data_IF_884100031317
#
_entry.id   IF_884100031317
#
_cell.length_a   1.000
_cell.length_b   1.000
_cell.length_c   1.000
_cell.angle_alpha   90.00
_cell.angle_beta   90.00
_cell.angle_gamma   90.00
#
_symmetry.space_group_name_H-M   'P 1'
#
loop_
_entity.id
_entity.type
_entity.pdbx_description
1 polymer ?
#
# COMPACT_ATOMS: atom_id res chain seq x y z
N UNK A 1 -40.12 -25.68 35.47
CA UNK A 1 -38.97 -24.19 35.85
C UNK A 1 -37.65 -24.11 35.68
N UNK A 2 -37.41 -25.35 35.91
CA UNK A 2 -35.54 -25.16 35.98
C UNK A 2 -34.88 -25.65 35.46
N UNK A 3 -34.80 -25.99 34.13
CA UNK A 3 -34.45 -25.74 32.55
C UNK A 3 -34.55 -24.14 32.02
N UNK A 4 -35.30 -23.31 32.29
CA UNK A 4 -35.01 -22.10 31.67
C UNK A 4 -34.06 -20.98 32.66
N UNK A 5 -34.17 -21.03 33.68
CA UNK A 5 -32.62 -20.65 34.30
C UNK A 5 -31.18 -20.76 34.11
N UNK A 6 -31.43 -22.49 33.62
CA UNK A 6 -30.03 -22.77 32.79
C UNK A 6 -29.67 -22.24 31.30
N UNK A 7 -30.85 -22.05 30.81
CA UNK A 7 -30.33 -21.50 29.32
C UNK A 7 -29.97 -20.22 29.08
N UNK A 8 -30.84 -19.49 30.54
CA UNK A 8 -29.84 -18.06 30.34
C UNK A 8 -28.81 -17.60 30.97
N UNK A 9 -28.17 -18.35 31.78
CA UNK A 9 -26.76 -18.46 32.21
C UNK A 9 -25.75 -18.76 30.83
N UNK A 10 -25.92 -19.51 29.44
CA UNK A 10 -25.15 -20.16 28.96
C UNK A 10 -24.91 -18.92 27.95
N UNK A 11 -25.85 -18.50 27.88
CA UNK A 11 -26.70 -17.09 26.57
C UNK A 11 -25.56 -15.90 27.35
N UNK A 12 -25.63 -15.62 28.48
CA UNK A 12 -24.98 -14.35 28.63
C UNK A 12 -23.46 -14.72 28.81
N UNK A 13 -22.96 -15.69 29.25
CA UNK A 13 -21.36 -16.23 29.22
C UNK A 13 -20.87 -16.10 27.87
N UNK A 14 -21.75 -16.40 26.55
CA UNK A 14 -21.55 -16.29 25.08
C UNK A 14 -21.59 -14.98 24.67
N UNK A 15 -22.29 -13.90 25.21
CA UNK A 15 -22.52 -12.54 24.50
C UNK A 15 -21.31 -12.15 25.38
N UNK A 16 -21.07 -12.03 26.95
CA UNK A 16 -19.84 -11.52 27.26
C UNK A 16 -18.48 -11.95 26.57
N UNK A 17 -18.39 -13.05 25.82
CA UNK A 17 -16.91 -13.78 25.03
C UNK A 17 -16.96 -13.10 23.79
N UNK A 18 -18.16 -12.22 23.24
CA UNK A 18 -18.33 -12.17 22.22
C UNK A 18 -18.00 -10.69 21.94
N UNK A 19 -18.37 -9.65 23.15
CA UNK A 19 -18.02 -8.53 23.28
C UNK A 19 -16.78 -8.21 23.69
N UNK A 20 -16.17 -8.70 24.76
CA UNK A 20 -14.66 -8.96 25.38
C UNK A 20 -13.67 -9.36 23.75
N UNK A 21 -13.68 -10.04 23.47
CA UNK A 21 -13.18 -10.30 22.19
C UNK A 21 -13.25 -9.08 21.00
N UNK A 22 -14.19 -8.68 20.56
CA UNK A 22 -14.64 -7.77 19.56
C UNK A 22 -14.05 -6.27 20.03
N UNK A 23 -14.51 -6.01 21.28
CA UNK A 23 -13.82 -4.40 21.62
C UNK A 23 -12.77 -4.56 21.50
N UNK A 24 -11.66 -5.74 22.46
CA UNK A 24 -10.23 -5.78 22.48
C UNK A 24 -9.49 -5.66 21.22
N UNK A 25 -10.13 -6.30 19.93
CA UNK A 25 -9.79 -6.65 18.96
C UNK A 25 -10.09 -5.52 17.91
N UNK A 26 -11.18 -4.76 18.74
CA UNK A 26 -11.02 -3.74 17.49
C UNK A 26 -10.80 -2.20 18.22
N UNK A 27 -9.77 -2.30 19.41
CA UNK A 27 -9.28 -1.29 19.82
C UNK A 27 -7.97 -1.35 19.81
N UNK A 28 -7.38 -2.60 19.39
CA UNK A 28 -6.09 -2.89 19.16
C UNK A 28 -5.94 -2.61 17.68
N UNK A 29 -6.95 -2.47 16.64
CA UNK A 29 -7.21 -2.43 15.17
C UNK A 29 -7.08 -0.54 15.00
N UNK A 30 -8.23 0.04 15.95
CA UNK A 30 -8.12 1.01 16.15
C UNK A 30 -6.74 1.60 16.28
N UNK A 31 -6.15 1.17 17.31
CA UNK A 31 -4.55 1.86 17.42
C UNK A 31 -3.48 1.50 16.41
N UNK A 32 -3.56 0.50 15.74
CA UNK A 32 -2.73 0.27 14.30
C UNK A 32 -2.65 1.07 13.66
N UNK A 33 -1.42 1.80 13.65
CA UNK A 33 -1.54 3.00 12.44
C UNK A 33 -0.86 1.95 11.16
N UNK A 34 -0.10 0.50 11.32
CA UNK A 34 0.68 -0.08 10.83
C UNK A 34 0.10 -0.28 9.31
N UNK A 35 -0.24 -0.37 8.06
CA UNK A 35 -0.48 -0.80 6.88
C UNK A 35 -0.82 -2.30 6.86
N UNK A 36 -0.12 -3.37 7.73
CA UNK A 36 0.73 -4.21 7.29
C UNK A 36 -0.55 -4.96 8.54
N UNK A 37 -0.55 -4.46 9.53
CA UNK A 37 -1.34 -4.92 10.83
C UNK A 37 -3.14 -5.00 9.62
N UNK A 38 -3.29 -4.09 9.13
CA UNK A 38 -4.56 -3.78 8.64
C UNK A 38 -4.70 -5.32 7.84
N UNK A 39 -4.19 -5.27 6.90
CA UNK A 39 -4.16 -6.45 5.85
C UNK A 39 -3.87 -7.99 6.86
N UNK A 40 -3.27 -8.12 7.54
CA UNK A 40 -3.34 -9.18 7.85
C UNK A 40 -4.36 -9.22 8.87
N UNK A 41 -4.90 -8.32 9.72
CA UNK A 41 -6.15 -8.38 10.44
C UNK A 41 -7.41 -8.80 9.52
N UNK A 42 -7.24 -8.47 7.80
CA UNK A 42 -8.13 -7.92 6.81
C UNK A 42 -8.22 -9.74 6.43
N UNK A 43 -7.29 -10.64 6.23
CA UNK A 43 -7.60 -11.76 5.82
C UNK A 43 -7.53 -12.73 7.29
N UNK A 44 -7.06 -12.56 8.85
CA UNK A 44 -7.73 -12.79 9.47
C UNK A 44 -9.70 -12.91 9.59
N UNK A 45 -9.71 -11.37 9.95
CA UNK A 45 -11.22 -11.39 9.54
C UNK A 45 -11.97 -12.12 8.38
N UNK A 46 -11.71 -12.30 7.26
CA UNK A 46 -11.80 -12.75 6.52
C UNK A 46 -11.99 -14.53 6.57
N UNK A 47 -10.96 -14.77 7.24
CA UNK A 47 -10.86 -16.10 7.61
C UNK A 47 -11.86 -16.81 8.85
N UNK A 48 -11.92 -16.03 9.55
CA UNK A 48 -13.12 -15.85 10.96
C UNK A 48 -14.65 -15.43 10.17
N UNK A 49 -14.74 -14.91 9.30
CA UNK A 49 -16.14 -14.64 8.72
C UNK A 49 -16.73 -16.23 8.17
N UNK A 50 -15.53 -16.86 6.92
CA UNK A 50 -15.22 -18.02 6.02
C UNK A 50 -15.57 -19.22 7.67
N UNK A 51 -14.79 -19.55 8.64
CA UNK A 51 -15.65 -20.44 9.47
C UNK A 51 -16.78 -20.29 10.38
N UNK A 52 -17.04 -19.16 10.79
CA UNK A 52 -18.02 -18.64 11.46
C UNK A 52 -19.63 -18.81 10.43
N UNK A 53 -19.31 -18.36 9.00
CA UNK A 53 -20.11 -18.31 8.07
C UNK A 53 -20.59 -19.29 7.22
N UNK A 54 -19.16 -20.60 7.05
CA UNK A 54 -19.85 -21.46 6.88
C UNK A 54 -20.11 -22.89 7.43
N UNK A 55 -19.99 -23.03 8.60
CA UNK A 55 -19.57 -24.00 9.78
C UNK A 55 -21.73 -24.21 9.75
N UNK A 56 -22.50 -23.70 9.24
CA UNK A 56 -23.99 -23.75 9.13
C UNK A 56 -24.22 -24.37 8.05
N UNK A 57 -23.47 -24.35 7.07
CA UNK A 57 -23.61 -24.97 5.55
C UNK A 57 -23.43 -26.52 5.64
N UNK A 58 -22.08 -26.92 6.50
CA UNK A 58 -21.78 -27.95 6.53
C UNK A 58 -22.29 -29.64 7.32
N UNK A 59 -22.81 -28.42 8.33
CA UNK A 59 -23.76 -29.45 9.17
C UNK A 59 -25.13 -29.81 8.76
N UNK A 60 -25.67 -29.17 7.78
CA UNK A 60 -27.32 -29.22 7.65
C UNK A 60 -27.56 -30.00 6.65
N UNK A 61 -26.41 -31.54 6.05
CA UNK A 61 -26.83 -32.45 5.14
C UNK A 61 -26.97 -33.70 5.45
N UNK A 62 -26.87 -33.69 6.80
CA UNK A 62 -27.29 -34.94 7.55
C UNK A 62 -28.15 -34.97 8.27
N UNK A 63 -29.37 -35.92 7.99
CA UNK A 63 -30.46 -36.58 8.84
C UNK A 63 -31.32 -35.78 9.14
N UNK A 64 -32.79 -35.67 8.82
CA UNK A 64 -34.05 -35.34 9.11
C UNK A 64 -34.28 -35.26 10.60
N UNK A 65 -33.54 -34.18 11.65
CA UNK A 65 -33.89 -33.80 12.65
C UNK A 65 -34.39 -32.88 12.89
N UNK A 66 -35.83 -32.19 13.13
CA UNK A 66 -36.76 -31.20 13.93
C UNK A 66 -35.56 -30.17 13.70
N UNK A 67 -36.37 -29.27 12.55
CA UNK A 67 -35.70 -27.59 12.09
C UNK A 67 -35.79 -26.76 13.25
N UNK A 68 -36.46 -27.45 14.51
CA UNK A 68 -37.01 -26.24 14.94
C UNK A 68 -35.47 -25.89 16.34
N UNK A 69 -34.83 -27.42 16.08
CA UNK A 69 -33.66 -27.04 17.07
C UNK A 69 -32.41 -27.05 16.40
N UNK A 70 -32.23 -27.17 14.98
CA UNK A 70 -31.33 -26.32 14.05
C UNK A 70 -31.45 -24.44 14.18
N UNK A 71 -32.76 -24.29 14.18
CA UNK A 71 -32.60 -22.61 14.50
C UNK A 71 -32.46 -22.16 16.11
N UNK A 72 -33.15 -22.88 16.85
CA UNK A 72 -32.11 -22.87 17.70
C UNK A 72 -30.81 -22.31 18.11
N UNK A 73 -30.06 -23.69 17.55
CA UNK A 73 -28.38 -23.61 17.28
C UNK A 73 -28.07 -21.81 16.69
N UNK A 74 -28.49 -21.82 15.48
CA UNK A 74 -28.64 -20.32 14.38
C UNK A 74 -28.65 -18.97 15.46
N UNK A 75 -29.60 -19.17 16.15
CA UNK A 75 -30.08 -18.15 16.77
C UNK A 75 -28.78 -17.49 18.20
N UNK A 76 -28.15 -18.54 18.44
CA UNK A 76 -26.83 -18.42 19.52
C UNK A 76 -26.31 -18.39 18.91
N UNK A 77 -25.87 -18.91 17.81
CA UNK A 77 -24.64 -18.13 17.10
C UNK A 77 -24.73 -17.50 16.35
N UNK A 78 -25.74 -16.43 16.29
CA UNK A 78 -25.72 -15.54 14.90
C UNK A 78 -25.42 -13.95 16.07
N UNK A 79 -25.99 -14.53 17.66
CA UNK A 79 -25.83 -13.64 18.51
C UNK A 79 -24.43 -13.23 19.19
N UNK A 80 -23.89 -14.21 19.17
CA UNK A 80 -22.06 -14.67 19.05
C UNK A 80 -21.66 -13.39 17.86
N UNK A 81 -22.13 -13.80 16.73
CA UNK A 81 -21.05 -13.10 15.88
C UNK A 81 -21.49 -11.35 15.38
N UNK A 82 -22.69 -11.36 15.91
CA UNK A 82 -23.85 -9.85 15.88
C UNK A 82 -23.23 -9.09 17.06
N UNK A 83 -22.72 -10.19 18.54
CA UNK A 83 -22.27 -8.63 18.85
C UNK A 83 -20.75 -8.66 19.21
N UNK A 84 -20.20 -10.04 18.97
CA UNK A 84 -18.74 -9.56 18.48
C UNK A 84 -18.23 -8.12 17.11
N UNK A 85 -19.26 -8.27 16.21
CA UNK A 85 -19.33 -7.37 14.94
C UNK A 85 -19.63 -5.92 16.01
N UNK A 86 -20.71 -5.94 16.08
CA UNK A 86 -21.03 -4.38 16.73
C UNK A 86 -19.90 -3.88 17.58
N UNK A 87 -19.81 -4.91 18.96
CA UNK A 87 -18.64 -4.43 19.23
C UNK A 87 -17.32 -3.91 19.05
N UNK A 88 -16.85 -4.63 17.96
CA UNK A 88 -15.59 -4.43 17.21
C UNK A 88 -15.84 -3.03 16.72
N UNK A 89 -16.83 -2.96 15.89
CA UNK A 89 -17.08 -1.05 15.37
C UNK A 89 -17.26 -0.43 16.65
N UNK A 90 -17.43 -0.59 18.04
CA UNK A 90 -17.41 0.60 18.91
C UNK A 90 -15.77 0.41 19.18
N UNK A 91 -15.21 -0.59 19.08
CA UNK A 91 -13.32 -0.62 20.01
C UNK A 91 -12.98 0.25 18.72
N UNK A 92 -13.22 0.02 17.86
CA UNK A 92 -12.45 0.89 16.58
C UNK A 92 -13.01 1.85 17.07
N UNK A 93 -14.06 3.08 16.96
CA UNK A 93 -14.54 4.05 17.15
C UNK A 93 -13.32 4.54 18.25
N UNK A 94 -13.57 3.63 19.44
CA UNK A 94 -13.28 4.12 20.72
C UNK A 94 -11.61 3.89 20.17
N UNK A 95 -10.80 2.92 19.88
CA UNK A 95 -9.75 2.97 19.39
C UNK A 95 -9.38 4.68 18.72
N UNK A 96 -10.10 5.25 17.47
CA UNK A 96 -9.50 6.41 16.90
C UNK A 96 -9.73 7.32 18.23
N UNK A 97 -10.96 7.45 18.89
CA UNK A 97 -10.75 8.81 19.93
C UNK A 97 -10.27 8.79 20.95
N UNK A 98 -9.34 7.44 21.31
CA UNK A 98 -8.12 7.06 21.84
C UNK A 98 -7.10 8.07 21.55
N UNK A 99 -6.31 7.18 20.17
CA UNK A 99 -5.32 8.09 19.35
C UNK A 99 -5.31 9.71 18.93
N UNK A 100 -6.80 10.01 18.51
CA UNK A 100 -7.24 11.59 18.02
C UNK A 100 -6.79 12.58 19.45
N UNK A 101 -7.61 11.90 20.91
CA UNK A 101 -7.00 13.08 22.00
C UNK A 101 -6.02 12.81 22.80
N UNK A 102 -4.41 11.89 21.64
CA UNK A 102 -3.74 11.99 22.75
C UNK A 102 -3.28 11.37 23.89
N UNK A 103 -4.17 10.46 24.36
CA UNK A 103 -4.55 10.06 25.91
C UNK A 103 -3.22 9.39 26.43
N UNK A 104 -2.94 8.12 25.29
CA UNK A 104 -1.55 7.87 25.56
C UNK A 104 -0.33 8.36 25.59
N UNK A 105 -0.24 9.63 24.99
CA UNK A 105 0.90 10.34 24.42
C UNK A 105 1.17 11.03 26.05
N UNK A 106 2.43 11.08 26.38
CA UNK A 106 3.23 11.92 27.12
C UNK A 106 2.89 13.51 27.05
N UNK A 107 2.37 14.29 27.92
CA UNK A 107 2.18 15.79 27.69
C UNK A 107 3.34 16.14 27.20
N UNK A 108 3.55 17.74 26.81
CA UNK A 108 4.59 17.98 26.10
C UNK A 108 5.40 18.41 27.22
N UNK A 109 5.13 18.94 28.75
CA UNK A 109 5.34 19.48 29.52
C UNK A 109 6.17 18.40 30.32
N UNK A 110 5.69 17.07 30.43
CA UNK A 110 6.36 15.94 30.75
C UNK A 110 7.88 15.46 30.33
N UNK A 111 7.68 15.62 28.76
CA UNK A 111 8.67 15.27 27.93
C UNK A 111 9.83 16.58 28.12
N UNK A 112 10.09 17.36 28.34
CA UNK A 112 10.26 18.77 29.07
C UNK A 112 10.97 18.27 29.76
N UNK A 113 10.22 17.96 30.87
CA UNK A 113 10.74 17.54 32.25
C UNK A 113 11.79 16.48 32.16
N UNK A 114 11.80 15.24 31.57
CA UNK A 114 12.56 14.37 31.43
C UNK A 114 13.88 14.49 31.01
N UNK A 115 13.89 15.26 29.42
CA UNK A 115 15.12 15.93 29.16
C UNK A 115 15.89 16.90 30.18
N UNK A 116 14.96 17.59 30.97
CA UNK A 116 15.61 18.81 32.05
C UNK A 116 16.29 17.90 33.16
N UNK A 117 15.81 16.56 33.38
CA UNK A 117 15.79 15.89 34.29
C UNK A 117 17.32 15.07 33.99
N UNK A 118 17.40 14.89 32.75
CA UNK A 118 18.69 14.64 32.02
C UNK A 118 19.45 15.31 31.99
N UNK A 119 19.65 16.37 32.26
CA UNK A 119 20.62 17.50 32.93
C UNK A 119 20.65 18.44 31.38
N UNK A 120 19.76 18.41 30.68
CA UNK A 120 19.89 19.37 29.27
C UNK A 120 19.02 20.59 29.87
N UNK A 121 19.67 21.81 29.46
CA UNK A 121 18.90 23.33 29.68
C UNK A 121 17.81 23.35 29.69
N UNK A 122 16.64 24.12 30.22
CA UNK A 122 15.50 24.26 29.97
C UNK A 122 14.84 24.81 28.47
N UNK A 123 15.62 25.69 27.99
CA UNK A 123 15.68 26.42 26.90
C UNK A 123 15.62 25.09 25.75
N UNK A 124 17.00 24.70 25.95
CA UNK A 124 17.33 23.21 24.54
C UNK A 124 16.16 22.22 24.93
N UNK A 125 15.85 21.69 26.21
CA UNK A 125 15.05 20.99 25.76
C UNK A 125 13.58 20.95 25.38
N UNK A 126 12.98 22.15 25.39
CA UNK A 126 12.18 22.58 24.76
C UNK A 126 12.64 22.61 23.10
N UNK A 127 13.26 23.32 22.66
CA UNK A 127 13.54 23.32 21.30
C UNK A 127 14.29 21.55 20.90
N UNK A 128 14.56 20.61 21.80
CA UNK A 128 14.44 19.39 21.01
C UNK A 128 12.87 18.24 21.26
N UNK A 129 12.26 18.87 22.18
CA UNK A 129 10.96 18.22 22.07
C UNK A 129 10.15 18.70 20.88
N UNK A 130 10.26 20.41 20.97
CA UNK A 130 9.61 20.69 19.15
C UNK A 130 10.03 20.06 18.05
N UNK A 131 11.37 19.97 17.85
CA UNK A 131 12.01 19.17 16.77
C UNK A 131 11.87 17.63 16.70
N UNK A 132 11.26 16.77 18.17
CA UNK A 132 11.00 15.75 17.79
C UNK A 132 9.47 15.58 17.39
N UNK A 133 8.72 16.43 17.80
CA UNK A 133 7.59 16.47 17.25
C UNK A 133 7.04 16.91 15.97
N UNK A 134 7.55 17.97 15.82
CA UNK A 134 7.00 18.88 14.32
C UNK A 134 8.74 19.02 13.46
N UNK A 135 9.49 17.98 14.08
CA UNK A 135 10.79 18.39 13.10
C UNK A 135 11.34 19.24 12.37
N UNK A 136 10.89 20.30 12.62
CA UNK A 136 11.52 22.07 12.51
C UNK A 136 12.76 22.52 13.81
N UNK A 137 13.97 22.47 13.05
CA UNK A 137 14.79 22.85 14.16
C UNK A 137 14.49 24.41 14.24
N UNK A 138 14.50 24.70 15.33
CA UNK A 138 14.59 26.16 15.91
C UNK A 138 15.97 26.76 15.63
N UNK A 139 15.85 27.56 14.76
CA UNK A 139 16.96 28.15 14.54
C UNK A 139 16.91 29.07 15.86
N UNK A 140 18.08 29.63 16.62
CA UNK A 140 17.82 30.06 17.99
C UNK A 140 17.55 31.71 17.29
N UNK A 141 17.42 32.21 15.95
CA UNK A 141 17.34 33.71 15.84
C UNK A 141 16.25 33.69 15.01
N UNK A 142 15.22 32.91 14.44
CA UNK A 142 13.96 32.69 14.11
C UNK A 142 13.67 31.54 12.67
N UNK A 143 12.70 31.49 12.93
CA UNK A 143 11.89 30.33 12.01
C UNK A 143 12.41 30.25 10.77
N UNK A 144 13.77 29.49 10.28
CA UNK A 144 13.82 29.20 8.95
C UNK A 144 13.84 27.58 8.58
N UNK A 145 12.45 27.26 8.21
CA UNK A 145 11.97 26.03 7.83
C UNK A 145 12.83 26.28 6.14
N UNK A 146 14.20 25.08 6.68
CA UNK A 146 14.70 24.57 5.15
C UNK A 146 13.53 23.94 4.25
N UNK A 147 13.45 23.77 3.20
CA UNK A 147 12.17 23.47 2.08
C UNK A 147 12.53 22.55 1.97
N UNK A 148 13.96 22.21 1.84
CA UNK A 148 14.47 20.47 1.53
C UNK A 148 14.42 19.47 3.04
N UNK A 149 14.62 20.36 3.88
CA UNK A 149 14.16 19.46 5.16
C UNK A 149 13.16 19.26 5.48
N UNK A 150 12.12 20.28 5.69
CA UNK A 150 10.49 20.07 5.56
C UNK A 150 9.84 19.17 4.69
N UNK A 151 10.55 19.09 3.40
CA UNK A 151 10.05 18.00 2.27
C UNK A 151 10.05 16.79 2.75
N UNK A 152 11.61 16.56 3.59
CA UNK A 152 12.36 15.33 3.76
C UNK A 152 11.50 14.87 5.32
N UNK A 153 10.98 15.61 5.96
CA UNK A 153 10.22 15.29 7.22
C UNK A 153 8.78 15.14 7.59
N UNK A 154 8.16 15.68 6.82
CA UNK A 154 6.86 15.35 5.63
C UNK A 154 6.96 13.75 5.30
N UNK A 155 8.25 13.47 5.04
CA UNK A 155 8.02 12.06 4.21
C UNK A 155 8.22 11.24 5.26
N UNK A 156 9.26 11.51 6.30
CA UNK A 156 9.32 10.56 7.88
C UNK A 156 8.63 10.62 8.56
N UNK A 157 6.98 11.24 8.69
CA UNK A 157 5.57 11.13 9.38
C UNK A 157 4.73 10.64 8.18
N UNK A 158 4.41 10.56 7.33
CA UNK A 158 4.20 9.62 6.42
C UNK A 158 4.41 8.15 6.49
N UNK A 159 3.55 7.46 7.43
CA UNK A 159 3.87 5.89 7.03
C UNK A 159 4.66 5.51 6.10
N UNK A 160 5.29 4.10 6.40
CA UNK A 160 6.09 3.28 5.36
C UNK A 160 5.78 3.15 3.58
N UNK A 161 4.06 3.35 3.57
CA UNK A 161 3.71 3.79 1.90
C UNK A 161 4.48 4.41 1.56
N UNK A 162 5.41 5.64 1.77
CA UNK A 162 6.27 6.63 1.03
C UNK A 162 7.44 6.66 1.21
N UNK A 163 7.98 5.87 1.30
CA UNK A 163 9.45 5.94 1.70
C UNK A 163 10.08 6.29 0.41
N UNK A 164 10.74 6.97 0.14
CA UNK A 164 11.10 8.00 -1.25
C UNK A 164 12.12 7.32 -2.07
N UNK A 165 12.51 6.55 -1.70
CA UNK A 165 13.00 4.83 -2.62
C UNK A 165 11.68 4.43 -3.91
N UNK A 166 10.45 4.68 -3.07
CA UNK A 166 9.08 4.71 -3.92
C UNK A 166 8.67 5.88 -4.64
N UNK A 167 9.22 6.86 -3.92
CA UNK A 167 9.00 7.83 -4.88
C UNK A 167 9.72 8.36 -5.96
N UNK A 168 11.19 7.16 -5.83
CA UNK A 168 12.32 7.39 -6.61
C UNK A 168 11.71 6.07 -7.98
N UNK A 169 11.23 5.60 -7.72
CA UNK A 169 9.97 4.41 -8.56
C UNK A 169 9.62 5.47 -9.45
N UNK A 170 10.13 6.18 -11.07
CA UNK A 170 9.45 6.64 -11.84
C UNK A 170 8.20 5.83 -12.49
N UNK A 171 8.29 4.44 -12.25
CA UNK A 171 7.15 3.57 -12.28
C UNK A 171 5.57 4.66 -12.04
N UNK A 172 4.82 4.99 -11.26
CA UNK A 172 4.16 5.29 -10.17
C UNK A 172 3.63 6.93 -11.32
N UNK A 173 4.56 7.68 -11.35
CA UNK A 173 5.15 8.64 -12.09
C UNK A 173 4.49 8.34 -13.81
N UNK A 174 5.10 7.32 -14.49
CA UNK A 174 5.11 6.99 -15.94
C UNK A 174 4.35 6.28 -16.38
N UNK A 175 3.18 5.83 -14.83
CA UNK A 175 2.09 4.99 -15.46
C UNK A 175 0.82 5.62 -16.27
N UNK A 176 0.52 5.19 -17.18
CA UNK A 176 -0.69 5.54 -18.11
C UNK A 176 -1.84 5.48 -17.44
N UNK A 177 -2.16 4.90 -16.74
CA UNK A 177 -3.60 4.35 -15.62
C UNK A 177 -3.60 6.23 -14.77
N UNK A 178 -2.39 6.78 -14.39
CA UNK A 178 -2.50 8.30 -13.70
C UNK A 178 -3.19 9.15 -14.32
N UNK A 179 -2.90 8.72 -15.95
CA UNK A 179 -3.69 10.30 -16.56
C UNK A 179 -5.02 9.55 -17.48
N UNK A 180 -5.84 8.77 -16.72
CA UNK A 180 -7.03 8.42 -17.52
C UNK A 180 -7.20 7.51 -18.84
N UNK A 181 -5.80 6.88 -18.68
CA UNK A 181 -5.42 5.81 -19.65
C UNK A 181 -5.44 6.79 -21.33
N UNK A 182 -5.18 8.55 -20.95
CA UNK A 182 -5.06 8.75 -22.11
C UNK A 182 -3.38 8.68 -22.11
N UNK A 183 -3.26 8.41 -23.61
CA UNK A 183 -1.79 8.30 -24.33
C UNK A 183 -1.36 9.70 -24.74
N UNK A 184 -2.19 10.61 -25.32
CA UNK A 184 -1.78 11.99 -25.23
C UNK A 184 -1.57 13.09 -24.36
N UNK A 185 -2.59 12.43 -22.93
CA UNK A 185 -2.00 13.40 -21.53
C UNK A 185 -0.79 12.39 -20.90
N UNK A 186 -0.69 11.64 -21.09
CA UNK A 186 0.66 10.80 -20.65
C UNK A 186 1.98 11.75 -21.36
N UNK A 187 1.60 11.54 -22.60
CA UNK A 187 2.91 12.54 -23.50
C UNK A 187 2.84 13.93 -23.17
N UNK A 188 2.28 14.30 -23.13
CA UNK A 188 2.13 15.77 -22.89
C UNK A 188 2.83 16.06 -21.04
N UNK A 189 2.23 14.95 -20.01
CA UNK A 189 2.99 15.38 -18.69
C UNK A 189 4.56 14.59 -18.89
N UNK A 190 4.91 13.69 -19.53
CA UNK A 190 6.43 13.44 -19.95
C UNK A 190 7.59 14.81 -20.60
N UNK A 191 6.73 15.91 -21.83
CA UNK A 191 7.18 16.95 -21.40
C UNK A 191 7.83 17.52 -20.89
N UNK A 192 6.88 17.74 -19.22
CA UNK A 192 7.20 18.56 -18.10
C UNK A 192 8.38 17.59 -17.27
N UNK A 193 8.94 16.70 -17.91
CA UNK A 193 9.98 15.92 -17.44
C UNK A 193 10.84 15.81 -17.40
N UNK A 194 11.86 15.59 -16.89
CA UNK A 194 13.57 15.30 -17.38
C UNK A 194 13.75 15.16 -18.76
N UNK A 195 14.58 15.47 -19.54
CA UNK A 195 14.90 15.47 -20.72
C UNK A 195 15.20 13.67 -21.46
N UNK A 196 15.69 13.26 -21.01
CA UNK A 196 15.57 11.90 -21.35
C UNK A 196 14.35 11.21 -21.58
N UNK A 197 13.31 11.37 -20.49
CA UNK A 197 11.98 11.32 -20.76
C UNK A 197 11.29 11.99 -21.85
N UNK A 198 11.64 12.98 -21.25
CA UNK A 198 11.14 13.75 -23.28
C UNK A 198 11.18 13.36 -24.26
N UNK A 199 12.85 12.82 -24.29
CA UNK A 199 13.28 12.23 -25.48
C UNK A 199 12.65 10.80 -26.14
N UNK A 200 12.32 10.39 -25.27
CA UNK A 200 11.34 8.87 -25.27
C UNK A 200 10.23 9.47 -25.89
N UNK A 201 9.35 10.31 -25.01
CA UNK A 201 7.81 10.90 -25.35
C UNK A 201 8.08 11.18 -27.01
N UNK A 202 9.18 12.19 -27.25
CA UNK A 202 8.97 12.22 -28.57
C UNK A 202 9.51 11.45 -29.53
N UNK A 203 9.98 10.19 -29.48
CA UNK A 203 9.91 9.08 -30.10
C UNK A 203 8.67 8.65 -30.00
N UNK A 204 8.33 8.10 -29.29
CA UNK A 204 6.70 7.72 -29.42
C UNK A 204 5.60 7.73 -30.34
N UNK A 205 5.46 9.68 -30.35
CA UNK A 205 4.78 10.40 -30.85
C UNK A 205 5.09 9.98 -32.31
N UNK A 206 6.00 9.45 -33.11
CA UNK A 206 5.89 9.10 -34.17
C UNK A 206 5.76 7.82 -34.49
N UNK A 207 5.28 6.75 -33.25
CA UNK A 207 4.31 5.45 -33.64
C UNK A 207 2.94 5.93 -34.38
N UNK A 208 2.46 4.77 -34.78
CA UNK A 208 1.05 5.02 -34.98
C UNK A 208 0.40 4.99 -34.00
N UNK A 209 -0.86 5.72 -33.61
CA UNK A 209 -1.71 5.54 -32.63
C UNK A 209 -1.92 4.43 -32.22
N UNK A 210 -2.51 3.54 -32.91
CA UNK A 210 -2.74 1.86 -31.94
C UNK A 210 -1.86 1.39 -31.71
N UNK A 211 -0.55 1.47 -31.17
CA UNK A 211 0.58 0.97 -30.61
C UNK A 211 1.23 2.01 -29.87
N UNK A 212 1.07 2.92 -29.29
CA UNK A 212 1.51 3.88 -28.62
C UNK A 212 1.29 3.93 -27.00
N UNK A 213 -0.10 3.20 -26.92
CA UNK A 213 -0.51 2.92 -25.35
C UNK A 213 0.22 1.47 -25.01
N UNK A 214 0.43 0.41 -25.91
CA UNK A 214 1.30 -1.04 -25.94
C UNK A 214 2.47 -0.36 -25.78
N UNK A 215 3.49 0.51 -26.67
CA UNK A 215 4.55 0.72 -25.95
C UNK A 215 4.91 1.79 -25.11
N UNK A 216 3.83 2.21 -24.74
CA UNK A 216 4.28 3.20 -23.37
C UNK A 216 4.41 1.91 -22.04
N UNK A 217 3.49 1.33 -22.08
CA UNK A 217 3.26 0.34 -20.91
C UNK A 217 4.57 -0.53 -21.07
N UNK A 218 4.81 -1.09 -21.93
CA UNK A 218 6.15 -2.02 -22.21
C UNK A 218 7.38 -0.97 -21.59
N UNK A 219 7.44 -0.15 -21.88
CA UNK A 219 8.68 1.04 -21.53
C UNK A 219 8.84 1.24 -20.35
N UNK A 220 7.42 1.27 -19.80
CA UNK A 220 7.32 1.73 -18.24
C UNK A 220 7.64 0.42 -17.40
N UNK A 221 6.97 -0.51 -17.79
CA UNK A 221 7.29 -2.16 -17.29
C UNK A 221 8.86 -2.74 -17.55
N UNK A 222 9.57 -2.21 -18.66
CA UNK A 222 10.66 -2.33 -18.44
C UNK A 222 11.64 -1.17 -17.48
N UNK A 223 11.57 -0.29 -17.66
CA UNK A 223 11.85 0.76 -16.49
C UNK A 223 11.61 0.39 -15.47
N UNK A 224 10.67 -0.14 -14.61
CA UNK A 224 10.27 -0.25 -13.22
C UNK A 224 10.85 -2.12 -12.97
N UNK A 225 10.86 -2.70 -14.14
CA UNK A 225 11.82 -3.76 -13.67
C UNK A 225 13.54 -3.60 -13.35
N UNK A 226 13.93 -2.62 -14.08
CA UNK A 226 15.47 -2.13 -14.03
C UNK A 226 15.39 -1.39 -13.24
N UNK A 227 14.66 -0.65 -12.47
CA UNK A 227 14.71 0.46 -11.36
C UNK A 227 15.02 -0.20 -10.01
N UNK A 228 14.50 -1.60 -10.53
CA UNK A 228 14.94 -2.32 -8.90
C UNK A 228 16.74 -2.82 -8.87
N UNK A 229 16.68 -2.91 -10.28
CA UNK A 229 18.52 -3.44 -10.22
C UNK A 229 19.72 -2.42 -9.98
N UNK A 230 19.00 -1.21 -9.51
CA UNK A 230 20.36 0.07 -9.09
C UNK A 230 20.78 0.66 -10.46
N UNK A 231 20.29 0.07 -11.89
CA UNK A 231 20.62 1.06 -13.27
C UNK A 231 20.39 2.07 -13.05
N UNK A 232 20.84 2.98 -13.84
CA UNK A 232 21.10 3.84 -14.04
C UNK A 232 20.17 4.59 -15.18
N UNK A 233 19.25 5.57 -15.11
CA UNK A 233 18.09 5.87 -15.86
C UNK A 233 19.13 5.71 -17.31
N UNK A 234 19.93 6.64 -16.81
CA UNK A 234 20.92 7.11 -18.01
C UNK A 234 21.34 6.28 -19.37
N UNK A 235 22.29 5.56 -18.69
CA UNK A 235 22.94 4.62 -18.98
C UNK A 235 21.42 3.44 -19.74
N UNK A 236 20.44 3.56 -19.27
CA UNK A 236 19.35 2.39 -20.16
C UNK A 236 18.68 3.27 -21.16
N UNK A 237 18.46 4.70 -20.92
CA UNK A 237 18.18 5.68 -22.36
C UNK A 237 18.93 5.57 -23.12
N UNK A 238 20.82 5.27 -22.90
CA UNK A 238 21.31 5.20 -23.96
C UNK A 238 21.53 3.91 -25.00
N UNK A 239 21.64 2.91 -24.12
CA UNK A 239 21.43 1.87 -24.75
C UNK A 239 19.88 1.55 -25.74
N UNK A 240 19.09 1.99 -24.82
CA UNK A 240 17.83 1.82 -26.12
C UNK A 240 18.06 2.44 -27.44
N UNK A 241 18.86 3.89 -27.19
CA UNK A 241 19.09 5.04 -28.67
C UNK A 241 20.12 3.95 -29.52
N UNK A 242 20.96 3.09 -28.84
CA UNK A 242 21.94 2.71 -29.71
C UNK A 242 21.22 0.99 -30.56
N UNK A 243 19.86 0.49 -29.95
CA UNK A 243 19.53 -0.45 -29.94
C UNK A 243 17.85 -0.53 -31.13
N UNK A 244 17.45 0.61 -30.61
CA UNK A 244 16.54 1.07 -31.31
C UNK A 244 16.45 1.60 -32.92
N UNK A 245 16.43 0.33 -33.90
CA UNK A 245 16.64 0.84 -35.43
C UNK A 245 14.83 0.57 -35.68
N UNK A 246 14.51 1.95 -36.20
CA UNK A 246 12.89 1.75 -36.34
C UNK A 246 12.50 0.42 -37.46
N UNK A 247 13.21 0.64 -38.50
CA UNK A 247 13.65 -0.58 -39.41
C UNK A 247 13.06 -2.17 -38.90
N UNK A 248 13.71 -2.30 -38.21
CA UNK A 248 13.70 -3.61 -36.95
C UNK A 248 12.82 -3.94 -36.33
N UNK A 249 11.84 -2.74 -35.92
CA UNK A 249 10.68 -2.85 -34.59
C UNK A 249 9.40 -2.92 -35.64
N UNK A 250 9.09 -2.90 -36.74
CA UNK A 250 7.87 -3.13 -37.71
C UNK A 250 7.85 -5.17 -37.85
N UNK A 251 8.97 -4.66 -38.40
CA UNK A 251 9.56 -6.35 -38.59
C UNK A 251 9.25 -7.45 -37.63
N UNK A 252 9.80 -6.75 -36.13
CA UNK A 252 9.42 -7.41 -35.06
C UNK A 252 7.90 -7.57 -34.10
N UNK A 253 7.47 -6.45 -34.66
CA UNK A 253 5.72 -6.55 -34.39
C UNK A 253 5.21 -6.78 -35.57
N UNK A 254 5.39 -7.56 -36.74
CA UNK A 254 4.59 -7.95 -37.52
C UNK A 254 4.81 -9.83 -37.10
N UNK A 255 5.66 -9.81 -36.73
CA UNK A 255 6.30 -11.25 -36.07
C UNK A 255 5.39 -11.83 -34.88
N UNK A 256 5.72 -10.68 -34.01
CA UNK A 256 4.71 -10.88 -32.57
C UNK A 256 3.14 -10.75 -32.80
N UNK A 257 2.52 -9.69 -33.92
CA UNK A 257 1.37 -9.88 -34.01
C UNK A 257 0.32 -11.39 -34.68
N UNK A 258 1.55 -12.12 -35.14
CA UNK A 258 1.26 -13.80 -35.49
C UNK A 258 1.57 -14.92 -34.55
N UNK A 259 1.69 -14.03 -33.21
CA UNK A 259 2.31 -15.19 -32.54
C UNK A 259 1.09 -15.07 -31.15
N UNK A 260 0.51 -16.10 -30.98
CA UNK A 260 -0.96 -16.20 -30.30
C UNK A 260 -0.64 -15.85 -28.81
N UNK A 261 0.64 -15.91 -28.30
CA UNK A 261 1.29 -16.20 -26.85
C UNK A 261 1.80 -15.05 -26.13
N UNK A 262 1.08 -14.21 -25.62
CA UNK A 262 2.08 -13.05 -24.47
C UNK A 262 2.88 -13.80 -23.62
N UNK A 263 3.88 -13.55 -23.98
CA UNK A 263 5.10 -13.98 -23.29
C UNK A 263 6.11 -12.81 -23.23
N UNK A 264 5.58 -11.34 -22.31
CA UNK A 264 6.05 -10.17 -21.98
C UNK A 264 7.90 -10.44 -21.61
N UNK A 265 8.54 -11.46 -21.25
CA UNK A 265 9.75 -11.66 -20.87
C UNK A 265 10.55 -11.99 -22.31
N UNK A 266 9.88 -12.83 -23.51
CA UNK A 266 10.04 -12.94 -24.59
C UNK A 266 10.31 -11.61 -25.31
N UNK A 267 9.36 -10.95 -25.32
CA UNK A 267 9.69 -9.41 -26.14
C UNK A 267 10.26 -8.47 -25.37
N UNK A 268 10.59 -8.71 -23.78
CA UNK A 268 11.94 -8.07 -23.11
C UNK A 268 13.25 -8.71 -23.25
N UNK A 269 13.31 -9.92 -23.41
CA UNK A 269 14.63 -10.55 -24.62
C UNK A 269 14.72 -10.35 -25.81
N UNK A 270 13.62 -10.28 -26.95
CA UNK A 270 14.23 -10.08 -28.22
C UNK A 270 14.31 -8.45 -28.46
N UNK A 271 14.05 -7.69 -27.75
CA UNK A 271 14.44 -6.48 -27.75
C UNK A 271 16.03 -6.16 -27.17
N UNK A 272 16.42 -6.93 -26.42
CA UNK A 272 17.93 -6.90 -25.41
C UNK A 272 18.79 -7.80 -26.37
N UNK A 273 18.63 -9.06 -26.91
CA UNK A 273 19.36 -9.90 -27.86
C UNK A 273 19.57 -9.28 -29.47
N UNK A 274 18.89 -8.42 -29.67
CA UNK A 274 19.72 -7.55 -30.73
C UNK A 274 20.75 -6.79 -30.39
N UNK A 275 21.77 -6.78 -29.11
CA UNK A 275 23.23 -6.40 -28.95
C UNK A 275 23.79 -6.81 -30.12
N UNK A 276 24.49 -6.49 -30.57
CA UNK A 276 25.09 -7.46 -31.86
C UNK A 276 26.61 -7.51 -30.95
N UNK A 277 26.86 -8.71 -31.15
CA UNK A 277 28.72 -9.10 -30.23
C UNK A 277 29.28 -8.60 -30.99
N UNK A 278 30.13 -7.60 -30.15
CA UNK A 278 31.24 -6.90 -30.84
C UNK A 278 32.40 -7.99 -30.84
N UNK A 279 32.61 -8.81 -31.69
CA UNK A 279 33.45 -9.68 -32.00
C UNK A 279 33.90 -9.66 -33.15
N UNK A 280 34.50 -8.85 -34.36
CA UNK A 280 35.50 -9.22 -35.66
C UNK A 280 35.45 -7.43 -36.16
N UNK A 281 37.04 -7.39 -35.75
CA UNK A 281 37.70 -6.18 -36.46
C UNK A 281 39.24 -6.30 -36.06
N UNK A 282 39.69 -7.39 -36.55
CA UNK A 282 41.36 -7.71 -36.74
C UNK A 282 41.14 -6.97 -37.97
#
# INVERSE_FOLDING_TARGET
MSNEESQKGIVVSQIFSGVGIGLLLGIIVGLSVSPVVKTILGSLAGLLAAFLGLQDSFFSKQGEEDFSKVQSRIKMSGIRAGSFGLFCVIGILLGIVLRTHEVLTISVKEQVQRWVEAGYDSSYARNLVVYQRLRIQPDSAGFKIDPQLAATTIDAASGFLFTKKEMQNYCVSLSVSKYNDSVDNTLEAYDGMKPEIRELAANIRKVPEPHRATIINSVVDLICYLGDSEMKLEDFCESLKKNINYNDIEQTLADLTSSDTYDLAMLANNILTYVPDEQDKS
#
